data_IF_423096366149
#
_entry.id   IF_423096366149
#
_cell.length_a   1.000
_cell.length_b   1.000
_cell.length_c   1.000
_cell.angle_alpha   90.00
_cell.angle_beta   90.00
_cell.angle_gamma   90.00
#
_symmetry.space_group_name_H-M   'P 1'
#
loop_
_entity.id
_entity.type
_entity.pdbx_description
1 polymer ?
#
# COMPACT_ATOMS: atom_id res chain seq x y z
N UNK A 1 5.34 4.73 21.44
CA UNK A 1 4.51 4.02 21.08
C UNK A 1 3.02 4.84 20.14
N UNK A 2 2.88 5.79 20.69
CA UNK A 2 1.66 6.50 20.46
C UNK A 2 1.82 7.37 18.91
N UNK A 3 3.26 7.69 18.65
CA UNK A 3 4.01 8.13 17.60
C UNK A 3 4.00 6.96 16.64
N UNK A 4 4.56 5.54 16.78
CA UNK A 4 4.60 4.85 15.70
C UNK A 4 2.78 4.42 15.33
N UNK A 5 1.88 4.41 16.55
CA UNK A 5 0.54 4.15 16.15
C UNK A 5 -0.19 5.16 15.24
N UNK A 6 0.43 6.64 15.69
CA UNK A 6 -0.41 7.34 15.15
C UNK A 6 0.27 7.28 13.39
N UNK A 7 1.22 7.06 12.95
CA UNK A 7 1.67 6.56 11.54
C UNK A 7 0.96 5.19 11.26
N UNK A 8 0.79 4.78 11.83
CA UNK A 8 0.35 3.53 11.41
C UNK A 8 -1.21 3.49 10.98
N UNK A 9 -1.68 4.35 12.50
CA UNK A 9 -3.46 4.64 11.76
C UNK A 9 -3.79 5.84 10.85
N UNK A 10 -2.54 6.26 10.70
CA UNK A 10 -2.87 7.18 9.07
C UNK A 10 -2.35 6.26 8.13
N UNK A 11 -1.60 5.37 8.05
CA UNK A 11 -1.36 4.03 6.94
C UNK A 11 -2.81 3.57 7.11
N UNK A 12 -3.23 3.04 7.91
CA UNK A 12 -5.11 2.38 7.20
C UNK A 12 -5.71 3.18 7.02
N UNK A 13 -6.03 4.24 7.55
CA UNK A 13 -6.74 5.21 6.83
C UNK A 13 -7.02 5.49 5.73
N UNK A 14 -5.25 5.47 4.70
CA UNK A 14 -5.22 5.93 3.86
C UNK A 14 -5.72 5.33 2.73
N UNK A 15 -6.10 3.94 2.96
CA UNK A 15 -7.19 3.25 2.21
C UNK A 15 -8.23 3.20 1.63
N UNK A 16 -9.17 4.00 2.96
CA UNK A 16 -10.43 4.61 2.73
C UNK A 16 -10.20 5.92 1.79
N UNK A 17 -9.04 6.42 2.43
CA UNK A 17 -9.34 7.59 1.52
C UNK A 17 -8.68 7.25 -0.37
N UNK A 18 -7.99 6.08 -0.60
CA UNK A 18 -7.71 6.01 -1.88
C UNK A 18 -8.92 5.40 -2.15
N UNK A 19 -9.85 4.77 -1.76
CA UNK A 19 -11.16 4.34 -2.28
C UNK A 19 -11.93 5.63 -2.79
N UNK A 20 -11.82 6.25 -2.09
CA UNK A 20 -12.64 7.41 -2.44
C UNK A 20 -12.47 8.63 -3.51
N UNK A 21 -10.58 8.75 -3.31
CA UNK A 21 -10.07 9.09 -4.43
C UNK A 21 -10.13 8.55 -5.83
N UNK A 22 -9.94 7.18 -5.89
CA UNK A 22 -10.25 6.63 -6.93
C UNK A 22 -11.17 6.46 -7.95
N UNK A 23 -12.60 6.38 -6.60
CA UNK A 23 -14.23 6.20 -7.57
C UNK A 23 -14.41 7.49 -8.40
N UNK A 24 -13.55 8.78 -7.52
CA UNK A 24 -14.06 10.01 -8.04
C UNK A 24 -13.39 10.06 -9.67
N UNK A 25 -12.39 9.56 -10.14
CA UNK A 25 -11.90 9.75 -11.57
C UNK A 25 -12.56 8.91 -12.23
N UNK A 26 -13.42 7.78 -11.70
CA UNK A 26 -13.80 6.91 -12.99
C UNK A 26 -15.71 7.25 -13.29
N UNK A 27 -16.44 7.18 -14.52
CA UNK A 27 -17.61 7.03 -14.61
C UNK A 27 -18.04 5.87 -13.94
N UNK A 28 -19.51 5.65 -13.63
CA UNK A 28 -20.32 4.59 -13.34
C UNK A 28 -20.08 3.42 -13.61
N UNK A 29 -19.80 3.15 -14.91
CA UNK A 29 -19.95 2.11 -15.77
C UNK A 29 -18.55 1.16 -15.53
N UNK A 30 -17.24 2.20 -15.07
CA UNK A 30 -16.05 1.31 -15.00
C UNK A 30 -15.35 1.79 -13.35
N UNK A 31 -16.59 1.82 -12.83
CA UNK A 31 -16.00 2.16 -11.13
C UNK A 31 -16.33 0.65 -10.72
N UNK A 32 -16.33 -0.11 -11.40
CA UNK A 32 -16.85 -1.34 -10.49
C UNK A 32 -15.22 -2.22 -10.94
N UNK A 33 -14.85 -1.77 -11.89
CA UNK A 33 -13.32 -2.92 -12.31
C UNK A 33 -12.54 -1.74 -11.94
N UNK A 34 -12.99 -0.28 -11.47
CA UNK A 34 -11.83 0.42 -10.91
C UNK A 34 -11.46 -0.08 -9.21
N UNK A 35 -12.19 -0.53 -8.66
CA UNK A 35 -12.55 -0.69 -7.25
C UNK A 35 -11.82 -1.94 -7.23
N UNK A 36 -12.74 -3.04 -8.17
CA UNK A 36 -12.23 -4.51 -7.97
C UNK A 36 -10.37 -4.15 -7.98
N UNK A 37 -9.82 -3.21 -8.77
CA UNK A 37 -8.20 -3.43 -9.44
C UNK A 37 -7.80 -2.90 -7.47
N UNK A 38 -8.11 -1.61 -7.14
CA UNK A 38 -7.98 -1.26 -5.85
C UNK A 38 -8.03 -2.32 -4.96
N UNK A 39 -9.48 -2.89 -5.01
CA UNK A 39 -9.58 -4.18 -3.91
C UNK A 39 -8.96 -5.07 -4.29
N UNK A 40 -7.87 -5.69 -4.90
CA UNK A 40 -6.89 -6.23 -5.26
C UNK A 40 -5.87 -6.08 -4.94
N UNK A 41 -5.20 -4.98 -4.32
CA UNK A 41 -4.11 -4.70 -3.76
C UNK A 41 -4.10 -5.05 -2.24
N UNK A 42 -5.25 -5.40 -1.81
CA UNK A 42 -5.13 -6.44 -0.13
C UNK A 42 -4.26 -7.55 -0.49
N UNK A 43 -4.09 -8.42 -1.53
CA UNK A 43 -3.18 -9.34 -1.93
C UNK A 43 -2.04 -9.01 -1.62
N UNK A 44 -1.83 -7.56 -1.09
CA UNK A 44 -0.29 -7.59 -0.48
C UNK A 44 0.23 -7.88 1.16
N UNK A 45 -1.44 -8.15 1.50
CA UNK A 45 -1.53 -8.94 2.89
C UNK A 45 -0.47 -9.82 2.89
N UNK A 46 -1.42 -10.90 1.67
CA UNK A 46 -0.89 -12.66 1.43
C UNK A 46 0.60 -12.01 1.71
N UNK A 47 1.29 -11.56 0.66
CA UNK A 47 2.64 -11.78 -0.17
C UNK A 47 3.11 -11.10 1.13
N UNK A 48 2.66 -10.02 1.96
CA UNK A 48 3.23 -9.59 3.31
C UNK A 48 3.82 -11.09 4.27
N UNK A 49 3.00 -11.85 4.59
CA UNK A 49 2.76 -12.91 5.54
C UNK A 49 3.52 -14.01 4.88
N UNK A 50 3.85 -14.34 3.25
CA UNK A 50 4.95 -15.08 2.93
C UNK A 50 6.71 -14.54 2.63
N UNK A 51 6.50 -13.12 2.72
CA UNK A 51 7.27 -12.18 2.14
C UNK A 51 8.29 -12.03 3.29
N UNK A 52 7.84 -11.47 4.74
CA UNK A 52 8.08 -10.87 5.87
C UNK A 52 9.01 -12.03 6.84
N UNK A 53 8.50 -13.51 6.59
CA UNK A 53 9.29 -14.56 7.47
C UNK A 53 11.09 -14.84 7.04
N UNK A 54 10.62 -15.11 5.07
CA UNK A 54 11.88 -15.22 4.53
C UNK A 54 12.83 -13.89 4.90
N UNK A 55 13.02 -12.81 4.49
CA UNK A 55 13.73 -12.05 4.91
C UNK A 55 14.16 -11.75 6.17
N UNK A 56 13.37 -11.58 7.77
CA UNK A 56 13.58 -12.12 8.85
C UNK A 56 14.19 -13.59 9.19
N UNK A 57 14.89 -14.47 8.30
CA UNK A 57 15.40 -15.62 8.47
C UNK A 57 16.36 -14.95 7.65
N UNK A 58 16.96 -15.04 6.43
CA UNK A 58 17.86 -14.08 5.55
C UNK A 58 18.86 -13.30 6.34
N UNK A 59 18.19 -12.25 6.88
CA UNK A 59 18.68 -11.22 7.19
C UNK A 59 18.25 -10.71 8.62
N UNK A 60 17.43 -11.09 9.30
CA UNK A 60 16.85 -10.33 10.70
C UNK A 60 15.80 -9.95 10.50
N UNK A 61 15.34 -9.25 11.65
CA UNK A 61 13.84 -8.49 11.63
C UNK A 61 14.18 -6.90 11.25
N UNK A 62 15.01 -6.59 11.18
CA UNK A 62 15.73 -5.10 11.08
C UNK A 62 15.34 -4.46 9.83
N UNK A 63 15.63 -5.64 8.49
CA UNK A 63 15.23 -5.88 7.39
C UNK A 63 14.08 -5.61 6.76
N UNK A 64 13.23 -6.03 7.23
CA UNK A 64 11.57 -6.10 7.19
C UNK A 64 10.91 -4.63 7.41
N UNK A 65 11.32 -3.77 7.89
CA UNK A 65 10.64 -2.53 7.99
C UNK A 65 11.92 -1.62 6.58
N UNK A 66 13.02 -2.02 6.65
CA UNK A 66 13.53 -1.64 5.53
C UNK A 66 13.20 -1.36 4.18
N UNK A 67 12.85 -3.03 3.74
CA UNK A 67 12.51 -3.44 2.34
C UNK A 67 11.67 -2.87 2.20
N UNK A 68 10.43 -2.83 3.33
CA UNK A 68 9.15 -1.93 2.79
C UNK A 68 9.06 -0.76 2.52
N UNK A 69 9.84 0.05 3.60
CA UNK A 69 9.89 1.15 3.45
C UNK A 69 10.24 1.79 2.28
N UNK A 70 11.53 1.10 1.28
CA UNK A 70 12.29 1.10 0.05
C UNK A 70 10.89 1.12 -1.12
N UNK A 71 9.83 -0.63 -0.43
CA UNK A 71 8.59 -0.35 -1.52
C UNK A 71 7.75 0.81 -1.37
N UNK A 72 7.47 0.74 -0.59
CA UNK A 72 6.73 2.33 -0.45
C UNK A 72 7.67 3.57 -1.15
N UNK A 73 8.14 4.06 -0.74
CA UNK A 73 9.17 5.03 -1.56
C UNK A 73 8.69 5.07 -3.07
N UNK A 74 8.85 3.62 -3.16
CA UNK A 74 8.88 3.24 -4.72
C UNK A 74 8.20 3.50 -5.43
N UNK A 75 6.46 2.72 -4.37
CA UNK A 75 5.08 2.89 -5.14
C UNK A 75 4.91 4.51 -5.05
N UNK A 76 5.44 5.69 -4.08
CA UNK A 76 5.13 7.01 -4.07
C UNK A 76 5.28 7.29 -5.03
N UNK A 77 7.10 7.10 -5.57
CA UNK A 77 7.40 8.29 -6.64
C UNK A 77 6.72 7.83 -8.22
N UNK A 78 6.40 6.53 -8.58
CA UNK A 78 5.72 5.96 -9.24
C UNK A 78 4.37 6.75 -9.28
N UNK A 79 3.89 6.80 -8.39
CA UNK A 79 2.25 7.35 -8.30
C UNK A 79 2.46 8.98 -8.63
N UNK A 80 3.68 9.42 -8.08
CA UNK A 80 4.02 10.70 -8.37
C UNK A 80 4.05 11.32 -10.34
N UNK A 81 4.96 10.07 -10.56
CA UNK A 81 5.24 10.22 -11.94
C UNK A 81 3.98 10.14 -13.12
N UNK A 82 3.23 9.31 -12.69
CA UNK A 82 2.21 8.51 -13.57
C UNK A 82 1.04 9.68 -13.05
N UNK A 83 1.00 10.42 -12.31
CA UNK A 83 -0.55 11.17 -11.76
C UNK A 83 0.24 12.53 -11.83
N UNK A 84 1.08 13.09 -12.17
CA UNK A 84 2.10 14.25 -12.49
C UNK A 84 1.13 14.94 -13.77
N UNK A 85 0.55 14.56 -14.44
CA UNK A 85 -0.36 14.88 -15.57
C UNK A 85 -1.79 14.81 -15.69
#
# INVERSE_FOLDING_TARGET
YLVLGLFVGLAGGSFAVGIAYTSAWFEKERQGTAMGIFGAGNAGAAITNLVAPMIVVAFGWRMVPQVYSVAMLVTAVLFWLFTWT
#
